data_IF_563259321459
#
_entry.id   IF_563259321459
#
_cell.length_a   1.000
_cell.length_b   1.000
_cell.length_c   1.000
_cell.angle_alpha   90.00
_cell.angle_beta   90.00
_cell.angle_gamma   90.00
#
_symmetry.space_group_name_H-M   'P 1'
#
loop_
_entity.id
_entity.type
_entity.pdbx_description
1 polymer ?
#
# COMPACT_ATOMS: atom_id res chain seq x y z
N UNK A 1 -28.96 -6.92 -24.97
CA UNK A 1 -30.20 -5.91 -24.38
C UNK A 1 -29.50 -4.58 -23.83
N UNK A 2 -29.74 -3.71 -24.54
CA UNK A 2 -28.99 -2.27 -24.06
C UNK A 2 -28.87 -1.76 -22.43
N UNK A 3 -30.34 -2.20 -22.11
CA UNK A 3 -30.90 -2.02 -21.02
C UNK A 3 -30.28 -2.73 -19.53
N UNK A 4 -30.14 -4.62 -20.03
CA UNK A 4 -28.93 -5.17 -19.13
C UNK A 4 -27.63 -4.67 -18.60
N UNK A 5 -27.28 -4.79 -20.39
CA UNK A 5 -25.73 -4.04 -20.27
C UNK A 5 -25.88 -2.84 -19.03
N UNK A 6 -26.68 -1.37 -19.09
CA UNK A 6 -26.33 -0.64 -18.47
C UNK A 6 -26.35 -0.84 -16.98
N UNK A 7 -27.33 -1.93 -16.20
CA UNK A 7 -27.45 -2.66 -14.79
C UNK A 7 -26.07 -3.39 -15.31
N UNK A 8 -25.74 -4.17 -15.86
CA UNK A 8 -24.50 -4.84 -15.58
C UNK A 8 -23.23 -3.64 -14.82
N UNK A 9 -22.99 -3.19 -16.05
CA UNK A 9 -21.73 -1.97 -15.40
C UNK A 9 -21.88 -1.50 -14.26
N UNK A 10 -22.83 -0.72 -13.99
CA UNK A 10 -23.93 0.05 -12.48
C UNK A 10 -23.38 -1.02 -11.46
N UNK A 11 -23.51 -2.26 -11.34
CA UNK A 11 -23.31 -3.60 -10.60
C UNK A 11 -21.98 -3.33 -10.20
N UNK A 12 -21.03 -3.49 -11.31
CA UNK A 12 -19.78 -4.14 -11.27
C UNK A 12 -18.82 -2.69 -10.33
N UNK A 13 -19.33 -1.34 -11.08
CA UNK A 13 -19.00 -0.05 -10.37
C UNK A 13 -19.18 -0.09 -9.20
N UNK A 14 -20.55 -0.49 -8.86
CA UNK A 14 -20.73 -0.48 -6.89
C UNK A 14 -19.91 -1.72 -6.48
N UNK A 15 -19.93 -2.49 -7.39
CA UNK A 15 -19.23 -3.95 -6.84
C UNK A 15 -17.40 -3.44 -6.17
N UNK A 16 -17.32 -2.68 -7.23
CA UNK A 16 -15.36 -2.33 -7.08
C UNK A 16 -15.77 -1.05 -6.14
N UNK A 17 -16.39 -0.07 -5.90
CA UNK A 17 -16.41 0.42 -4.86
C UNK A 17 -16.92 -0.32 -3.64
N UNK A 18 -17.28 -0.67 -3.32
CA UNK A 18 -17.89 -1.24 -2.13
C UNK A 18 -16.40 -2.03 -1.99
N UNK A 19 -15.97 -3.32 -2.29
CA UNK A 19 -14.60 -3.83 -2.42
C UNK A 19 -13.36 -3.13 -1.96
N UNK A 20 -13.08 -1.75 -2.37
CA UNK A 20 -12.38 -0.37 -2.47
C UNK A 20 -13.06 0.02 -0.34
N UNK A 21 -13.79 0.23 -0.30
CA UNK A 21 -14.46 0.72 0.89
C UNK A 21 -14.49 -0.51 2.20
N UNK A 22 -14.28 -1.89 2.00
CA UNK A 22 -14.41 -3.25 2.42
C UNK A 22 -12.74 -3.28 3.60
N UNK A 23 -11.63 -2.59 2.86
CA UNK A 23 -10.73 -2.94 3.48
C UNK A 23 -10.76 -1.68 4.71
N UNK A 24 -11.07 -1.87 6.24
CA UNK A 24 -10.73 -0.98 7.00
C UNK A 24 -9.38 -0.06 6.90
N UNK A 25 -9.24 0.59 7.57
CA UNK A 25 -8.30 1.61 7.49
C UNK A 25 -7.69 1.89 8.93
N UNK A 26 -6.01 1.28 8.94
CA UNK A 26 -6.12 2.04 10.35
C UNK A 26 -4.48 2.92 10.27
N UNK A 27 -4.85 3.81 11.35
CA UNK A 27 -3.92 5.01 11.58
C UNK A 27 -3.31 4.80 12.52
N UNK A 28 -1.65 4.20 11.72
CA UNK A 28 -0.30 3.40 12.86
C UNK A 28 0.78 4.22 11.79
N UNK A 29 1.52 5.16 12.23
CA UNK A 29 2.91 5.13 12.12
C UNK A 29 3.83 3.81 11.78
N UNK A 30 3.74 4.05 10.31
CA UNK A 30 5.10 2.29 10.40
C UNK A 30 6.19 2.85 9.40
N UNK A 31 7.68 3.06 10.11
CA UNK A 31 8.50 3.00 9.24
C UNK A 31 8.88 2.51 7.74
N UNK A 32 8.45 3.09 6.75
CA UNK A 32 9.28 1.93 5.49
C UNK A 32 10.18 2.49 4.34
N UNK A 33 10.66 1.53 3.84
CA UNK A 33 11.78 2.21 2.60
C UNK A 33 11.01 2.19 1.48
N UNK A 34 11.47 2.65 0.71
CA UNK A 34 10.76 2.45 -1.23
C UNK A 34 11.61 2.48 -1.99
N UNK A 35 11.55 2.54 -3.34
CA UNK A 35 12.20 2.89 -4.21
C UNK A 35 11.28 2.56 -5.71
N UNK A 36 11.73 3.33 -6.71
CA UNK A 36 10.57 3.68 -7.62
C UNK A 36 10.92 2.23 -8.96
N UNK A 37 10.14 1.99 -9.32
CA UNK A 37 10.30 0.62 -10.08
C UNK A 37 10.31 1.28 -11.98
N UNK A 38 11.02 0.80 -12.60
CA UNK A 38 10.91 0.66 -14.45
C UNK A 38 9.79 -0.26 -14.52
N UNK A 39 9.08 0.16 -15.48
CA UNK A 39 8.24 -0.58 -15.91
C UNK A 39 8.61 -2.38 -16.24
N UNK A 40 9.64 -2.51 -16.60
CA UNK A 40 10.19 -3.21 -17.23
C UNK A 40 10.91 -4.35 -15.80
N UNK A 41 11.38 -3.84 -14.39
CA UNK A 41 11.11 -3.93 -12.86
C UNK A 41 9.72 -4.41 -12.53
N UNK A 42 8.85 -3.68 -12.95
CA UNK A 42 7.41 -4.05 -12.44
C UNK A 42 7.07 -5.47 -12.97
N UNK A 43 7.16 -5.28 -14.58
CA UNK A 43 6.62 -6.86 -14.88
C UNK A 43 7.37 -7.61 -14.83
N UNK A 44 8.88 -7.46 -14.43
CA UNK A 44 9.87 -9.22 -14.06
C UNK A 44 9.33 -9.41 -12.63
N UNK A 45 9.20 -8.51 -11.52
CA UNK A 45 9.10 -8.59 -10.25
C UNK A 45 7.54 -9.08 -10.08
N UNK A 46 6.59 -8.55 -11.07
CA UNK A 46 5.08 -9.78 -11.09
C UNK A 46 5.24 -11.39 -11.98
N UNK A 47 5.85 -11.38 -12.71
CA UNK A 47 6.00 -12.77 -13.00
C UNK A 47 7.05 -13.69 -12.52
N UNK A 48 8.31 -13.17 -12.47
CA UNK A 48 9.27 -14.28 -11.42
C UNK A 48 9.29 -13.97 -10.03
N UNK A 49 8.60 -13.27 -9.40
CA UNK A 49 8.22 -12.72 -7.89
C UNK A 49 9.88 -13.09 -6.94
N UNK A 50 10.82 -12.56 -7.92
CA UNK A 50 12.29 -12.33 -7.51
C UNK A 50 12.50 -11.12 -7.22
N UNK A 51 13.73 -10.37 -6.58
CA UNK A 51 14.18 -9.67 -6.68
C UNK A 51 16.11 -9.26 -7.26
N UNK A 52 16.67 -8.89 -8.44
CA UNK A 52 17.26 -8.59 -8.62
C UNK A 52 18.63 -8.22 -7.53
N UNK A 53 20.03 -7.84 -8.27
CA UNK A 53 20.66 -7.95 -7.23
C UNK A 53 21.02 -6.69 -6.90
N UNK A 54 20.33 -5.54 -7.98
CA UNK A 54 19.77 -4.19 -7.59
C UNK A 54 19.41 -3.85 -6.60
N UNK A 55 18.35 -4.32 -6.09
CA UNK A 55 17.40 -4.04 -5.43
C UNK A 55 17.78 -4.37 -4.09
N UNK A 56 19.49 -4.47 -3.51
CA UNK A 56 20.09 -5.00 -1.91
C UNK A 56 20.64 -3.73 -1.85
N UNK A 57 20.86 -2.98 -3.10
CA UNK A 57 21.81 -1.61 -2.73
C UNK A 57 21.23 -0.70 -1.81
N UNK A 58 21.32 -0.38 -0.65
CA UNK A 58 20.50 0.45 0.36
C UNK A 58 19.98 2.09 -0.08
N UNK A 59 21.17 2.60 -0.81
CA UNK A 59 21.32 3.50 -1.54
C UNK A 59 19.92 4.16 -2.43
N UNK A 60 19.60 3.07 -3.18
CA UNK A 60 18.33 2.97 -4.20
C UNK A 60 17.25 2.67 -3.33
N UNK A 61 16.80 3.36 -1.94
CA UNK A 61 15.65 3.48 -1.02
C UNK A 61 15.79 4.51 -0.59
N UNK A 62 14.51 5.24 -0.78
CA UNK A 62 14.23 6.33 0.08
C UNK A 62 13.35 5.91 1.60
N UNK A 63 13.53 7.11 2.62
CA UNK A 63 12.82 6.36 3.94
C UNK A 63 11.88 7.27 3.61
N UNK A 64 10.19 6.57 4.15
CA UNK A 64 8.85 6.86 4.12
C UNK A 64 8.39 6.69 5.59
N UNK A 65 7.21 7.50 6.11
CA UNK A 65 6.46 7.06 7.32
C UNK A 65 4.74 6.63 6.76
N UNK A 66 4.61 5.45 7.17
CA UNK A 66 3.52 4.82 6.67
C UNK A 66 2.34 5.85 7.49
N UNK A 67 1.17 6.41 7.43
CA UNK A 67 0.36 7.23 7.70
C UNK A 67 -1.02 6.56 8.70
N UNK A 68 -1.41 5.59 7.46
CA UNK A 68 -2.40 4.59 7.52
C UNK A 68 -2.51 3.23 6.78
N UNK A 69 -3.05 2.50 7.21
CA UNK A 69 -2.37 0.96 5.67
C UNK A 69 -3.91 0.10 6.18
N UNK A 70 -4.31 -0.46 5.24
CA UNK A 70 -5.39 -0.66 4.58
C UNK A 70 -5.00 -2.24 3.80
N UNK A 71 -5.68 -3.55 3.80
CA UNK A 71 -5.46 -4.99 3.19
C UNK A 71 -5.58 -4.25 1.51
N UNK A 72 -5.60 -3.15 1.00
CA UNK A 72 -5.59 -2.37 -0.15
C UNK A 72 -4.32 -1.52 -0.71
N UNK A 73 -3.82 -0.73 0.55
CA UNK A 73 -2.97 0.02 0.09
C UNK A 73 -2.92 1.12 1.34
N UNK A 74 -2.39 2.09 1.28
CA UNK A 74 -1.58 2.30 1.93
C UNK A 74 -1.30 3.93 1.90
N UNK A 75 -1.14 5.08 2.70
CA UNK A 75 -1.14 6.31 2.60
C UNK A 75 0.65 6.65 3.40
N UNK A 76 1.75 7.52 2.91
CA UNK A 76 3.12 7.47 3.62
C UNK A 76 3.26 8.82 3.14
N UNK A 77 4.35 9.13 4.02
CA UNK A 77 5.03 10.75 3.87
C UNK A 77 6.27 10.81 3.38
N UNK A 78 7.20 10.93 2.52
CA UNK A 78 8.37 11.39 1.86
C UNK A 78 8.55 12.28 2.05
N UNK A 79 9.79 12.57 1.39
CA UNK A 79 10.64 13.62 1.24
C UNK A 79 10.76 14.14 -0.33
N UNK A 80 9.94 13.32 -1.50
CA UNK A 80 10.05 13.56 -3.07
C UNK A 80 8.77 13.34 -3.16
N UNK A 81 8.27 14.26 -4.47
CA UNK A 81 6.92 14.14 -5.35
C UNK A 81 7.23 12.82 -6.16
N UNK A 82 6.26 12.25 -6.07
CA UNK A 82 6.46 10.91 -7.07
C UNK A 82 5.41 11.07 -8.05
N UNK A 83 5.26 10.95 -8.85
CA UNK A 83 3.93 11.42 -10.15
C UNK A 83 3.01 10.04 -10.34
N UNK A 84 1.60 10.14 -10.25
CA UNK A 84 0.80 9.63 -10.30
C UNK A 84 1.06 8.36 -11.38
N UNK A 85 0.52 7.54 -11.07
CA UNK A 85 1.11 6.25 -11.87
C UNK A 85 2.37 5.27 -11.64
N UNK A 86 3.54 5.98 -11.32
CA UNK A 86 4.52 5.34 -10.96
C UNK A 86 4.43 4.28 -9.80
N UNK A 87 5.46 3.28 -10.12
CA UNK A 87 5.26 2.03 -9.88
C UNK A 87 6.24 1.98 -8.69
N UNK A 88 6.12 1.50 -7.64
CA UNK A 88 6.76 1.16 -6.38
C UNK A 88 7.35 0.13 -5.87
N UNK A 89 8.51 -0.09 -5.06
CA UNK A 89 8.39 -1.18 -4.01
C UNK A 89 8.57 -0.45 -3.18
N UNK A 90 7.64 -1.25 -1.87
CA UNK A 90 7.24 -0.81 -0.82
C UNK A 90 8.36 -1.78 0.28
N UNK A 91 8.86 -1.55 1.16
CA UNK A 91 9.33 -2.53 2.04
C UNK A 91 9.10 -2.35 3.62
N UNK A 92 8.45 -2.87 4.29
CA UNK A 92 8.24 -2.66 5.77
C UNK A 92 8.12 -4.16 6.92
N UNK A 93 7.74 -3.63 7.26
CA UNK A 93 7.83 -4.99 9.02
C UNK A 93 6.27 -4.46 9.82
N UNK A 94 5.82 -5.70 10.23
CA UNK A 94 4.94 -5.76 10.96
C UNK A 94 4.92 -6.62 11.89
N UNK A 95 4.54 -6.57 13.53
CA UNK A 95 4.71 -7.77 14.27
C UNK A 95 3.09 -8.04 14.40
N UNK A 96 2.84 -9.39 14.08
CA UNK A 96 1.78 -10.35 13.84
C UNK A 96 1.45 -11.69 14.86
N UNK A 97 0.77 -11.69 16.15
CA UNK A 97 0.80 -12.71 17.13
C UNK A 97 2.46 -13.01 17.43
N UNK A 98 3.28 -11.59 17.79
CA UNK A 98 4.28 -11.65 18.19
C UNK A 98 5.43 -12.25 17.33
N UNK A 99 5.74 -12.43 16.33
CA UNK A 99 6.37 -12.55 15.13
C UNK A 99 6.20 -11.41 14.07
N UNK A 100 7.72 -11.27 13.98
CA UNK A 100 8.15 -9.77 12.97
C UNK A 100 7.58 -10.66 11.84
N UNK A 101 6.84 -9.98 10.41
CA UNK A 101 6.80 -10.45 9.03
C UNK A 101 6.97 -9.16 8.45
N UNK A 102 8.00 -9.08 7.27
CA UNK A 102 8.67 -8.39 6.31
C UNK A 102 7.46 -8.58 4.94
N UNK A 103 7.04 -7.08 4.61
CA UNK A 103 6.31 -7.37 3.63
C UNK A 103 7.28 -6.31 2.31
N UNK A 104 7.43 -6.86 1.28
CA UNK A 104 7.40 -6.67 0.05
C UNK A 104 7.03 -6.14 -1.15
N UNK A 105 5.76 -5.18 -1.08
CA UNK A 105 4.84 -5.15 -1.96
C UNK A 105 5.61 -4.12 -3.38
N UNK A 106 4.52 -4.34 -4.33
CA UNK A 106 4.55 -3.65 -5.69
C UNK A 106 3.07 -2.67 -5.18
N UNK A 107 3.60 -1.33 -5.68
CA UNK A 107 2.32 -0.66 -5.26
C UNK A 107 2.51 0.19 -6.71
N UNK A 108 1.16 0.88 -6.74
CA UNK A 108 1.49 2.13 -7.55
C UNK A 108 0.81 3.48 -6.85
N UNK A 109 1.01 4.68 -6.97
CA UNK A 109 1.21 5.83 -6.56
C UNK A 109 -0.51 6.33 -7.58
N UNK A 110 -1.41 6.45 -6.31
CA UNK A 110 -2.79 6.96 -6.97
C UNK A 110 -3.13 8.30 -7.19
N UNK A 111 -2.08 9.21 -5.88
CA UNK A 111 -2.15 10.52 -5.50
C UNK A 111 -1.37 10.83 -4.61
N UNK A 112 -0.43 12.33 -5.17
CA UNK A 112 0.85 12.83 -4.71
C UNK A 112 0.85 14.37 -4.64
N UNK A 113 0.60 14.81 -3.35
CA UNK A 113 0.62 16.18 -2.87
C UNK A 113 1.40 16.68 -1.72
N UNK A 114 1.93 18.18 -2.11
CA UNK A 114 2.87 18.32 -0.78
C UNK A 114 1.86 18.76 0.44
N UNK A 115 2.69 18.72 1.76
CA UNK A 115 2.18 18.81 2.80
C UNK A 115 2.00 20.15 3.17
N UNK A 116 0.24 20.66 3.50
CA UNK A 116 -0.16 22.09 3.92
C UNK A 116 0.96 22.64 4.94
N UNK A 117 1.14 22.09 5.62
CA UNK A 117 1.87 22.33 6.39
C UNK A 117 3.52 22.35 6.79
N UNK A 118 4.03 21.67 5.84
CA UNK A 118 5.59 21.47 5.28
C UNK A 118 5.37 21.12 3.76
N UNK A 119 6.23 22.63 2.91
CA UNK A 119 6.24 22.13 1.59
C UNK A 119 7.96 21.07 1.25
N UNK A 120 8.69 20.67 2.50
CA UNK A 120 9.84 19.66 1.80
C UNK A 120 9.11 18.02 2.38
N UNK A 121 7.67 18.03 2.50
CA UNK A 121 7.46 16.49 2.85
C UNK A 121 6.28 16.26 1.47
N UNK A 122 5.62 14.87 1.29
CA UNK A 122 5.34 14.73 0.09
C UNK A 122 3.88 13.63 1.00
N UNK A 123 2.94 13.91 0.48
CA UNK A 123 1.75 12.78 1.25
C UNK A 123 1.63 11.99 -0.12
N UNK A 124 1.91 10.53 -0.35
CA UNK A 124 1.56 9.35 -1.31
C UNK A 124 0.47 8.73 -0.88
N UNK A 125 -0.81 8.15 -1.84
CA UNK A 125 -1.91 7.08 -1.48
C UNK A 125 -0.88 6.29 -2.96
N UNK A 126 -1.48 5.16 -2.36
CA UNK A 126 -1.01 3.86 -3.08
C UNK A 126 -1.83 2.79 -2.90
N UNK A 127 -1.73 1.84 -4.13
CA UNK A 127 -2.21 0.96 -4.04
C UNK A 127 -1.51 -0.26 -4.01
N UNK A 128 -1.70 -1.37 -3.70
CA UNK A 128 -0.51 -2.46 -3.56
C UNK A 128 -1.32 -3.15 -4.34
N UNK A 129 0.13 -3.60 -5.30
CA UNK A 129 -0.11 -4.74 -7.00
C UNK A 129 -0.15 -5.83 -6.54
N UNK A 130 -0.76 -6.72 -7.31
CA UNK A 130 -1.10 -8.48 -6.92
C UNK A 130 -0.01 -8.75 -5.48
N UNK A 131 -0.66 -8.40 -4.13
CA UNK A 131 -0.78 -8.51 -2.63
C UNK A 131 -1.15 -10.24 -3.19
N UNK A 132 -0.12 -11.24 -2.43
CA UNK A 132 -1.35 -12.53 -2.27
C UNK A 132 -2.34 -12.60 -1.49
N UNK A 133 -3.20 -13.41 -1.47
CA UNK A 133 -4.29 -13.66 -0.39
C UNK A 133 -3.53 -14.02 1.13
N UNK A 134 -2.70 -14.62 0.94
CA UNK A 134 -2.04 -15.05 2.41
C UNK A 134 -1.46 -13.84 3.14
N UNK A 135 -0.85 -12.56 2.02
CA UNK A 135 -0.23 -11.46 2.73
C UNK A 135 -1.10 -10.51 2.81
N UNK A 136 -2.46 -10.70 2.38
CA UNK A 136 -3.47 -9.96 2.38
C UNK A 136 -4.11 -10.32 3.61
N UNK A 137 -4.41 -11.40 4.32
CA UNK A 137 -5.18 -12.39 5.46
C UNK A 137 -4.05 -11.79 6.74
N UNK A 138 -2.72 -11.97 6.45
CA UNK A 138 -1.97 -11.56 7.54
C UNK A 138 -2.21 -9.87 8.14
N UNK A 139 -2.39 -9.22 7.18
CA UNK A 139 -2.40 -7.75 7.07
C UNK A 139 -3.60 -7.50 7.83
N UNK A 140 -4.18 -7.87 7.20
CA UNK A 140 -5.95 -7.33 7.86
C UNK A 140 -5.85 -8.07 9.03
N UNK A 141 -4.95 -8.89 9.54
CA UNK A 141 -5.46 -9.64 11.11
C UNK A 141 -4.60 -8.19 12.07
N UNK A 142 -3.27 -8.22 11.30
CA UNK A 142 -2.37 -6.72 12.17
C UNK A 142 -3.26 -5.99 12.61
N UNK A 143 -4.19 -4.82 11.25
CA UNK A 143 -4.84 -4.15 11.41
C UNK A 143 -6.12 -4.45 12.09
N UNK A 144 -7.05 -5.33 12.30
CA UNK A 144 -7.47 -5.76 13.71
C UNK A 144 -7.20 -5.75 14.70
N UNK A 145 -6.24 -6.52 14.94
CA UNK A 145 -5.84 -6.73 16.26
C UNK A 145 -5.12 -5.55 16.93
N UNK A 146 -4.21 -4.45 16.12
CA UNK A 146 -3.64 -3.20 16.29
C UNK A 146 -5.14 -2.38 17.14
N UNK A 147 -6.22 -2.44 15.72
CA UNK A 147 -6.95 -1.44 16.13
C UNK A 147 -7.90 -1.47 17.57
N UNK A 148 -7.84 -2.91 17.83
CA UNK A 148 -7.98 -3.45 19.10
C UNK A 148 -7.55 -2.91 20.18
N UNK A 149 -6.71 -3.02 20.20
CA UNK A 149 -5.96 -3.07 21.17
C UNK A 149 -5.67 -1.18 21.31
N UNK A 150 -6.01 -0.70 20.09
CA UNK A 150 -6.46 1.01 20.48
C UNK A 150 -7.60 1.30 21.37
N UNK A 151 -8.55 0.67 20.79
CA UNK A 151 -9.91 0.66 21.38
C UNK A 151 -9.38 0.94 23.35
N UNK A 152 -8.64 -0.34 23.14
CA UNK A 152 -8.39 -0.89 24.93
C UNK A 152 -7.82 0.23 25.55
N UNK A 153 -7.10 0.49 25.01
CA UNK A 153 -6.13 1.91 25.63
C UNK A 153 -6.71 3.56 25.53
N UNK A 154 -7.82 3.56 24.77
CA UNK A 154 -8.78 4.94 24.97
C UNK A 154 -9.69 4.79 26.00
N UNK A 155 -9.60 3.57 26.63
CA UNK A 155 -10.76 3.49 27.86
C UNK A 155 -10.26 3.20 29.08
#
# INVERSE_FOLDING_TARGET
DVYKRQINISLETELKKFQRRQYFRLEKTIPIIYTELSDEEFTALLETKKLSEDFLHAERYAEGTCLDISGGGMRFVGRKMIETGIKLLLIFQIFVGGKEIKFRLPATVRMSFSLPNDSTKYEHRVEFENISKEYREILIKYIFEEERMMRKSAK
#
